data_IF_120847096628
#
_entry.id   IF_120847096628
#
_cell.length_a   1.000
_cell.length_b   1.000
_cell.length_c   1.000
_cell.angle_alpha   90.00
_cell.angle_beta   90.00
_cell.angle_gamma   90.00
#
_symmetry.space_group_name_H-M   'P 1'
#
loop_
_entity.id
_entity.type
_entity.pdbx_description
1 polymer ?
#
# COMPACT_ATOMS: atom_id res chain seq x y z
N UNK A 1 -2.46 6.15 -20.58
CA UNK A 1 -2.60 4.97 -19.74
C UNK A 1 -4.25 5.09 -19.44
N UNK A 2 -4.79 4.04 -19.73
CA UNK A 2 -6.55 3.31 -19.84
C UNK A 2 -6.40 3.19 -17.85
N UNK A 3 -7.01 3.98 -17.32
CA UNK A 3 -6.93 3.96 -15.82
C UNK A 3 -8.80 3.18 -15.82
N UNK A 4 -9.18 1.88 -15.64
CA UNK A 4 -10.27 1.51 -15.72
C UNK A 4 -10.73 1.10 -14.28
N UNK A 5 -10.17 1.19 -13.11
CA UNK A 5 -10.77 1.36 -11.20
C UNK A 5 -9.92 1.91 -10.41
N UNK A 6 -10.83 2.28 -10.28
CA UNK A 6 -10.31 3.01 -8.53
C UNK A 6 -10.75 1.74 -7.80
N UNK A 7 -10.52 1.16 -6.90
CA UNK A 7 -10.40 0.45 -5.77
C UNK A 7 -10.28 1.29 -4.73
N UNK A 8 -11.24 1.84 -3.63
CA UNK A 8 -11.05 2.28 -2.00
C UNK A 8 -10.24 1.06 -1.40
N UNK A 9 -9.47 1.14 -0.57
CA UNK A 9 -8.67 0.39 0.50
C UNK A 9 -8.43 0.70 1.59
N UNK A 10 -8.89 0.41 2.33
CA UNK A 10 -7.87 0.34 3.68
C UNK A 10 -6.90 0.02 4.15
N UNK A 11 -5.96 0.91 4.54
CA UNK A 11 -3.92 0.49 4.18
C UNK A 11 -3.87 1.05 5.38
N UNK A 12 -2.37 0.39 5.99
CA UNK A 12 -1.72 0.56 6.98
C UNK A 12 -0.78 1.53 6.26
N UNK A 13 -0.63 3.16 6.56
CA UNK A 13 0.79 4.09 5.84
C UNK A 13 1.60 4.62 7.04
N UNK A 14 2.61 4.65 6.70
CA UNK A 14 3.61 5.15 7.51
C UNK A 14 4.08 6.12 6.76
N UNK A 15 5.54 6.20 7.11
CA UNK A 15 6.71 7.38 6.47
C UNK A 15 7.62 6.45 6.96
N UNK A 16 8.84 6.44 5.98
CA UNK A 16 10.28 5.93 5.86
C UNK A 16 11.25 6.97 5.61
N UNK A 17 12.40 7.32 6.16
CA UNK A 17 13.63 8.26 6.03
C UNK A 17 14.73 7.31 5.51
N UNK A 18 14.70 7.84 3.57
CA UNK A 18 16.00 6.28 3.20
C UNK A 18 17.36 6.26 3.85
N UNK A 19 17.94 8.15 4.22
CA UNK A 19 19.17 8.03 5.66
C UNK A 19 18.87 7.52 6.82
N UNK A 20 17.61 6.66 7.64
CA UNK A 20 17.30 6.46 8.25
C UNK A 20 17.17 4.90 8.31
N UNK A 21 17.14 4.62 7.37
CA UNK A 21 16.97 2.94 7.64
C UNK A 21 16.82 2.11 5.88
N UNK A 22 17.60 2.68 5.32
CA UNK A 22 18.12 2.35 3.89
C UNK A 22 19.09 1.03 3.70
N UNK A 23 19.19 0.02 3.32
CA UNK A 23 20.25 -0.75 3.04
C UNK A 23 21.44 -0.33 2.34
N UNK A 24 22.41 0.50 2.98
CA UNK A 24 23.64 1.13 2.84
C UNK A 24 23.35 2.01 2.42
N UNK A 25 22.65 2.92 3.15
CA UNK A 25 22.64 4.29 2.51
C UNK A 25 22.03 4.66 0.98
N UNK A 26 21.81 3.68 0.32
CA UNK A 26 21.58 3.82 -1.30
C UNK A 26 20.26 4.35 -1.35
N UNK A 27 19.84 5.52 -1.71
CA UNK A 27 18.85 6.12 -2.21
C UNK A 27 18.03 5.48 -3.98
N UNK A 28 18.31 3.90 -3.90
CA UNK A 28 17.96 3.55 -4.89
C UNK A 28 16.83 2.15 -4.54
N UNK A 29 15.44 2.98 -5.26
CA UNK A 29 14.47 1.96 -5.21
C UNK A 29 14.24 0.41 -5.52
N UNK A 30 13.85 -0.72 -5.20
CA UNK A 30 13.72 -1.83 -5.68
C UNK A 30 13.42 -1.78 -7.23
N UNK A 31 13.04 -0.81 -7.89
CA UNK A 31 12.80 -0.80 -9.32
C UNK A 31 13.63 -0.26 -10.01
N UNK A 32 15.06 0.32 -9.16
CA UNK A 32 15.98 0.88 -9.81
C UNK A 32 16.25 2.14 -10.04
N UNK A 33 14.98 3.10 -9.55
CA UNK A 33 14.82 4.88 -9.83
C UNK A 33 15.49 4.89 -7.89
N UNK A 34 15.76 7.19 -8.44
CA UNK A 34 15.96 7.53 -6.89
C UNK A 34 14.77 7.30 -6.03
N UNK A 35 15.04 7.44 -4.96
CA UNK A 35 14.04 7.86 -4.03
C UNK A 35 13.68 9.66 -3.53
N UNK A 36 12.34 9.55 -4.17
CA UNK A 36 11.89 11.04 -4.03
C UNK A 36 10.58 10.59 -3.29
N UNK A 37 10.16 12.29 -3.04
CA UNK A 37 8.56 12.23 -2.01
C UNK A 37 7.64 12.00 -3.91
N UNK A 38 6.35 11.57 -3.09
CA UNK A 38 5.74 10.95 -3.91
C UNK A 38 5.69 9.19 -4.82
N UNK A 39 6.80 8.73 -3.65
CA UNK A 39 7.21 7.34 -3.92
C UNK A 39 7.02 6.90 -3.08
N UNK A 40 6.53 5.57 -2.75
CA UNK A 40 6.37 4.71 -1.78
C UNK A 40 6.91 3.23 -1.83
N UNK A 41 7.10 2.22 -0.85
CA UNK A 41 6.98 0.89 -1.08
C UNK A 41 6.21 0.29 -0.21
N UNK A 42 5.48 -1.20 -1.04
CA UNK A 42 4.37 -1.14 -1.41
C UNK A 42 4.04 -2.84 -1.35
N UNK A 43 3.31 -3.40 -1.35
CA UNK A 43 3.42 -4.78 -0.88
C UNK A 43 3.29 -5.71 -2.41
N UNK A 44 3.50 -7.18 -2.49
CA UNK A 44 4.23 -7.52 -3.85
C UNK A 44 2.48 -7.96 -4.75
N UNK A 45 1.16 -7.74 -3.90
CA UNK A 45 0.30 -7.84 -4.70
C UNK A 45 -0.19 -6.09 -5.72
N UNK A 46 0.94 -5.56 -5.67
CA UNK A 46 0.45 -4.08 -6.12
C UNK A 46 1.98 -3.86 -7.38
N UNK A 47 1.89 -3.81 -8.25
CA UNK A 47 2.89 -3.95 -9.27
C UNK A 47 3.66 -2.40 -9.11
N UNK A 48 4.85 -2.52 -9.67
CA UNK A 48 5.52 -0.94 -9.83
C UNK A 48 4.80 -0.39 -11.06
N UNK A 49 4.71 1.11 -10.67
CA UNK A 49 3.58 2.08 -11.42
C UNK A 49 2.15 2.09 -10.61
N UNK A 50 1.99 1.17 -9.77
CA UNK A 50 0.47 1.34 -9.18
C UNK A 50 0.52 2.90 -8.34
N UNK A 51 -0.20 3.80 -8.57
CA UNK A 51 -0.92 4.88 -8.25
C UNK A 51 -2.02 4.76 -6.79
N UNK A 52 -1.31 5.49 -5.68
CA UNK A 52 -2.26 5.64 -4.38
C UNK A 52 -2.28 6.41 -4.12
N UNK A 53 -3.52 7.47 -3.61
CA UNK A 53 -4.29 8.21 -3.85
C UNK A 53 -4.82 8.23 -2.02
N UNK A 54 -4.43 8.72 -0.97
CA UNK A 54 -4.40 9.21 0.35
C UNK A 54 -5.61 9.73 0.82
N UNK A 55 -6.35 9.42 1.14
CA UNK A 55 -7.72 10.40 1.51
C UNK A 55 -7.94 10.72 2.72
N UNK A 56 -6.87 11.15 3.12
CA UNK A 56 -6.38 11.94 4.76
C UNK A 56 -5.63 13.52 3.71
N UNK A 57 -5.78 14.00 4.33
CA UNK A 57 -4.74 15.75 4.59
C UNK A 57 -3.64 15.55 4.74
N UNK A 58 -2.38 15.44 3.70
CA UNK A 58 -1.31 15.56 4.04
C UNK A 58 -0.53 16.39 3.90
N UNK A 59 -1.64 17.66 3.73
CA UNK A 59 -0.63 19.05 3.55
C UNK A 59 0.34 19.24 4.89
N UNK A 60 -0.50 19.18 6.17
CA UNK A 60 -0.05 19.76 7.21
C UNK A 60 1.36 19.20 7.49
N UNK A 61 1.83 17.50 6.84
CA UNK A 61 3.26 17.35 6.84
C UNK A 61 3.89 17.65 5.25
N UNK A 62 3.82 18.55 4.50
CA UNK A 62 4.50 19.02 3.39
C UNK A 62 4.34 18.03 2.42
N UNK A 63 3.31 17.01 2.76
CA UNK A 63 3.49 15.73 1.70
C UNK A 63 2.37 15.89 0.41
N UNK A 64 2.15 15.01 -0.63
CA UNK A 64 1.28 14.84 -2.16
C UNK A 64 0.32 14.03 -0.71
N UNK A 65 -0.96 14.20 -2.14
CA UNK A 65 -2.27 12.81 -1.30
C UNK A 65 -1.30 11.86 -2.72
N UNK A 66 -0.62 11.65 -3.48
CA UNK A 66 -0.35 10.34 -4.47
C UNK A 66 0.98 10.52 -4.14
N UNK A 67 0.74 9.10 -4.52
CA UNK A 67 2.28 8.22 -4.56
C UNK A 67 2.05 7.46 -4.93
N UNK A 68 3.32 6.98 -5.95
CA UNK A 68 3.96 5.64 -6.83
C UNK A 68 4.42 4.59 -6.27
N UNK A 69 4.29 3.65 -6.83
CA UNK A 69 5.18 2.11 -6.22
C UNK A 69 6.33 2.10 -6.99
N UNK A 70 7.19 2.27 -6.44
CA UNK A 70 8.64 2.33 -6.95
C UNK A 70 9.83 1.70 -6.21
N UNK A 71 9.05 0.96 -4.83
CA UNK A 71 10.17 0.21 -4.08
C UNK A 71 9.53 -1.29 -3.49
N UNK A 72 10.21 -1.42 -2.72
CA UNK A 72 9.74 -2.91 -1.88
C UNK A 72 10.52 -3.09 -0.41
N UNK A 73 10.02 -3.40 0.37
CA UNK A 73 10.44 -4.02 1.89
C UNK A 73 10.27 -4.83 2.24
N UNK A 74 10.56 -6.04 2.98
CA UNK A 74 10.94 -7.11 3.59
C UNK A 74 10.01 -7.27 4.85
N UNK A 75 9.20 -6.08 5.03
CA UNK A 75 8.15 -5.87 6.27
C UNK A 75 6.75 -5.57 5.45
N UNK A 76 6.52 -4.71 4.25
CA UNK A 76 5.26 -4.29 3.93
C UNK A 76 4.66 -5.35 3.12
N UNK A 77 3.55 -5.75 3.77
CA UNK A 77 2.52 -6.15 3.31
C UNK A 77 1.29 -5.82 2.44
N UNK A 78 0.72 -6.45 2.01
CA UNK A 78 -0.41 -6.45 0.76
C UNK A 78 -1.52 -5.46 1.24
N UNK A 79 -1.35 -4.86 2.14
CA UNK A 79 -2.22 -3.69 2.85
C UNK A 79 -1.53 -2.96 3.49
N UNK A 80 0.14 -2.48 2.87
CA UNK A 80 0.47 -1.43 4.29
C UNK A 80 1.41 -0.81 3.06
N UNK A 81 1.42 0.38 2.87
CA UNK A 81 2.32 1.43 2.11
C UNK A 81 3.73 2.43 3.66
N UNK A 82 4.72 2.40 3.00
CA UNK A 82 5.77 3.14 3.58
C UNK A 82 6.17 3.74 2.39
N UNK A 83 5.69 5.06 2.88
CA UNK A 83 6.15 6.42 1.97
C UNK A 83 7.32 7.15 2.33
N UNK A 84 7.81 7.63 1.28
CA UNK A 84 9.22 8.24 0.89
C UNK A 84 9.59 9.83 1.84
N UNK A 85 9.44 10.15 2.61
CA UNK A 85 9.79 11.28 2.81
C UNK A 85 11.60 11.87 2.62
N UNK A 86 11.83 12.83 2.03
CA UNK A 86 13.36 13.14 2.13
C UNK A 86 13.01 14.89 1.84
N UNK A 87 12.63 15.46 2.81
CA UNK A 87 12.82 17.10 2.63
C UNK A 87 14.41 17.34 2.39
N UNK A 88 15.67 17.03 3.04
CA UNK A 88 16.65 17.28 2.81
C UNK A 88 17.72 17.34 4.19
N UNK A 89 16.56 17.05 5.22
CA UNK A 89 16.66 17.19 6.68
C UNK A 89 15.93 15.83 7.10
N UNK A 90 17.45 15.33 7.56
CA UNK A 90 16.79 14.05 8.37
C UNK A 90 15.87 13.91 9.70
N UNK A 91 16.24 15.20 10.67
CA UNK A 91 15.66 15.71 11.50
C UNK A 91 14.33 16.15 11.68
N UNK A 92 14.22 16.48 10.43
CA UNK A 92 12.64 16.88 9.79
C UNK A 92 11.64 15.57 9.81
N UNK A 93 12.65 14.77 8.80
CA UNK A 93 12.44 13.88 8.35
C UNK A 93 11.48 12.71 9.37
N UNK A 94 12.86 12.54 10.34
CA UNK A 94 12.39 11.83 11.59
C UNK A 94 11.08 12.63 12.37
N UNK A 95 11.07 13.80 12.29
CA UNK A 95 9.87 14.51 13.04
C UNK A 95 8.77 14.21 12.64
N UNK A 96 8.50 14.38 11.08
CA UNK A 96 6.97 14.18 10.10
C UNK A 96 7.24 12.80 10.36
N UNK A 97 8.09 11.55 10.43
CA UNK A 97 7.18 10.29 10.54
C UNK A 97 6.98 10.23 11.88
N UNK A 98 7.13 10.88 12.81
CA UNK A 98 7.15 10.48 14.27
C UNK A 98 5.80 11.22 14.46
N UNK A 99 5.64 11.92 13.73
CA UNK A 99 4.13 13.04 14.03
C UNK A 99 2.91 12.08 13.53
N UNK A 100 2.97 11.65 11.92
CA UNK A 100 2.36 10.94 11.66
C UNK A 100 2.11 9.51 12.07
N UNK A 101 3.10 9.00 11.85
CA UNK A 101 2.88 7.40 13.49
C UNK A 101 2.82 6.29 11.93
N UNK A 102 2.06 5.44 12.77
CA UNK A 102 1.50 4.28 11.81
C UNK A 102 0.47 4.52 11.87
N UNK A 103 -0.52 4.51 10.52
CA UNK A 103 -1.88 4.85 10.66
C UNK A 103 -2.85 4.11 9.92
N UNK A 104 -4.27 3.53 9.93
CA UNK A 104 -5.23 3.12 8.62
C UNK A 104 -5.93 4.24 8.16
N UNK A 105 -5.48 4.11 6.65
CA UNK A 105 -6.13 5.25 5.94
C UNK A 105 -6.76 4.36 4.76
N UNK A 106 -7.97 5.51 4.17
CA UNK A 106 -8.40 5.18 2.83
C UNK A 106 -7.82 5.81 1.64
N UNK A 107 -7.57 4.44 1.11
CA UNK A 107 -6.68 4.67 0.07
C UNK A 107 -7.21 4.26 -1.27
N UNK A 108 -7.30 5.52 -2.39
CA UNK A 108 -7.84 4.82 -3.82
C UNK A 108 -6.70 4.21 -4.24
N UNK A 109 -6.95 3.36 -5.10
CA UNK A 109 -5.85 2.58 -6.08
C UNK A 109 -5.88 2.35 -6.95
N UNK A 110 -5.40 3.20 -7.48
CA UNK A 110 -4.97 2.99 -9.55
C UNK A 110 -3.97 2.06 -10.06
N UNK A 111 -4.68 0.78 -10.74
CA UNK A 111 -3.79 0.64 -11.59
C UNK A 111 -4.18 0.32 -12.94
N UNK A 112 -3.29 -0.38 -14.16
CA UNK A 112 -3.70 -0.69 -15.56
C UNK A 112 -4.82 -1.42 -15.33
N UNK A 113 -5.43 -1.75 -16.55
CA UNK A 113 -6.16 -2.76 -16.42
C UNK A 113 -5.82 -4.39 -16.82
N UNK A 114 -4.52 -4.49 -17.31
CA UNK A 114 -4.71 -5.95 -17.04
C UNK A 114 -3.88 -6.43 -15.87
N UNK A 115 -3.34 -5.56 -14.77
CA UNK A 115 -3.27 -5.83 -14.12
C UNK A 115 -4.44 -5.73 -12.50
N UNK A 116 -5.54 -5.58 -13.04
CA UNK A 116 -6.67 -5.21 -12.49
C UNK A 116 -7.35 -6.43 -12.56
N UNK A 117 -7.41 -7.39 -13.66
CA UNK A 117 -8.02 -8.42 -14.24
C UNK A 117 -7.48 -9.50 -13.79
N UNK A 118 -5.89 -9.29 -13.55
CA UNK A 118 -5.20 -10.45 -13.16
C UNK A 118 -5.54 -10.28 -11.30
N UNK A 119 -5.83 -9.50 -10.77
CA UNK A 119 -5.73 -9.19 -9.25
C UNK A 119 -7.33 -9.79 -9.54
N UNK A 120 -8.51 -9.48 -10.14
CA UNK A 120 -9.79 -9.95 -9.85
C UNK A 120 -9.88 -11.63 -9.59
N UNK A 121 -8.76 -12.24 -10.98
CA UNK A 121 -9.19 -13.81 -11.11
C UNK A 121 -8.41 -14.31 -10.08
N UNK A 122 -7.49 -14.06 -9.16
CA UNK A 122 -6.83 -14.72 -7.99
C UNK A 122 -7.59 -14.50 -6.42
N UNK A 123 -8.89 -13.28 -6.47
CA UNK A 123 -9.94 -13.39 -5.70
C UNK A 123 -10.87 -14.06 -6.31
N UNK A 124 -11.18 -14.21 -7.54
CA UNK A 124 -12.69 -15.23 -7.72
C UNK A 124 -11.82 -17.12 -7.56
N UNK A 125 -10.56 -16.80 -7.58
CA UNK A 125 -10.12 -17.96 -7.49
C UNK A 125 -9.88 -18.69 -5.91
N UNK A 126 -10.12 -17.83 -4.88
CA UNK A 126 -9.71 -17.86 -3.44
C UNK A 126 -11.36 -18.17 -2.81
N UNK A 127 -11.56 -19.78 -2.92
CA UNK A 127 -12.79 -20.10 -2.33
C UNK A 127 -13.53 -19.37 -0.62
N UNK A 128 -14.46 -18.15 -0.57
CA UNK A 128 -14.68 -17.73 0.52
C UNK A 128 -14.76 -18.93 1.48
N UNK A 129 -13.79 -18.99 2.41
CA UNK A 129 -13.72 -19.24 3.47
C UNK A 129 -15.22 -18.74 4.44
N UNK A 130 -16.47 -19.48 4.25
CA UNK A 130 -17.15 -19.29 5.38
C UNK A 130 -18.85 -19.67 4.90
N UNK A 131 -19.13 -20.75 4.90
CA UNK A 131 -21.09 -20.76 5.02
C UNK A 131 -21.23 -22.29 4.61
N UNK A 132 -20.59 -23.17 6.19
CA UNK A 132 -21.36 -23.97 6.89
C UNK A 132 -21.75 -23.86 7.97
N UNK A 133 -22.86 -23.11 8.08
CA UNK A 133 -23.18 -23.52 9.79
C UNK A 133 -24.87 -23.86 8.68
N UNK A 134 -24.90 -24.99 9.16
CA UNK A 134 -26.11 -25.48 8.41
C UNK A 134 -27.03 -26.44 9.66
N UNK A 135 -27.75 -26.31 9.79
CA UNK A 135 -28.73 -26.43 10.98
C UNK A 135 -29.32 -28.44 10.00
N UNK A 136 -28.86 -29.22 10.72
CA UNK A 136 -29.20 -30.56 10.82
C UNK A 136 -30.69 -31.06 11.04
N UNK A 137 -31.26 -31.22 9.95
CA UNK A 137 -32.69 -31.66 10.14
C UNK A 137 -32.67 -33.57 11.41
N UNK A 138 -33.16 -33.24 12.05
CA UNK A 138 -33.27 -34.42 13.29
C UNK A 138 -34.34 -35.17 11.98
N UNK A 139 -33.67 -37.03 11.94
CA UNK A 139 -34.26 -37.88 10.99
C UNK A 139 -35.58 -38.04 11.96
N UNK A 140 -36.66 -38.43 11.45
CA UNK A 140 -38.01 -38.98 12.44
C UNK A 140 -37.26 -40.58 12.48
N UNK A 141 -37.76 -40.81 13.64
CA UNK A 141 -37.52 -42.78 14.14
C UNK A 141 -38.32 -43.10 13.58
N UNK A 142 -38.05 -44.66 12.92
CA UNK A 142 -38.69 -45.68 12.23
C UNK A 142 -37.63 -46.92 12.89
#
# INVERSE_FOLDING_TARGET
MDIVAALTITMTVFFYAPEAGGINGDLIMADGTEARIGYCSCGPRYPFGTVFELLVDMRPFGMPQTYECRDRGGKIGNYTLDLVIRTGDLKEDLRIAREWGKRRVAVRVWQNWEHYVAGQAERDASPSATEEGGYAPALPHR
#
